data_IF_432622772018
#
_entry.id   IF_432622772018
#
_cell.length_a   1.000
_cell.length_b   1.000
_cell.length_c   1.000
_cell.angle_alpha   90.00
_cell.angle_beta   90.00
_cell.angle_gamma   90.00
#
_symmetry.space_group_name_H-M   'P 1'
#
loop_
_entity.id
_entity.type
_entity.pdbx_description
1 polymer ?
#
# COMPACT_ATOMS: atom_id res chain seq x y z
N UNK A 1 -12.71 22.00 -6.73
CA UNK A 1 -12.04 20.71 -7.32
C UNK A 1 -12.09 19.72 -6.60
N UNK A 2 -12.89 18.32 -6.62
CA UNK A 2 -13.50 18.08 -5.08
C UNK A 2 -12.74 16.88 -5.17
N UNK A 3 -12.51 16.51 -4.08
CA UNK A 3 -11.97 15.47 -3.42
C UNK A 3 -12.54 13.93 -2.79
N UNK A 4 -12.33 12.73 -2.75
CA UNK A 4 -13.65 11.53 -2.68
C UNK A 4 -11.92 10.82 -1.78
N UNK A 5 -12.56 10.59 -0.11
CA UNK A 5 -12.19 10.02 0.68
C UNK A 5 -12.62 8.98 0.83
N UNK A 6 -11.60 7.32 0.39
CA UNK A 6 -13.02 5.90 0.35
C UNK A 6 -12.40 5.45 1.57
N UNK A 7 -13.20 5.12 2.80
CA UNK A 7 -12.80 4.51 3.60
C UNK A 7 -13.42 3.33 3.88
N UNK A 8 -12.93 2.18 3.45
CA UNK A 8 -13.45 0.54 3.86
C UNK A 8 -13.64 0.41 5.11
N UNK A 9 -14.92 -0.28 5.56
CA UNK A 9 -15.47 -0.27 6.69
C UNK A 9 -15.53 -1.88 7.08
N UNK A 10 -14.59 -2.74 8.33
CA UNK A 10 -14.83 -4.05 8.66
C UNK A 10 -13.89 -4.04 9.34
N UNK A 11 -15.05 -4.20 10.62
CA UNK A 11 -14.44 -4.47 12.28
C UNK A 11 -13.60 -3.28 12.53
N UNK A 12 -13.92 -1.90 12.68
CA UNK A 12 -13.25 -1.21 13.18
C UNK A 12 -14.11 0.32 13.73
N UNK A 13 -14.94 -0.47 14.45
CA UNK A 13 -15.95 0.28 15.13
C UNK A 13 -14.66 0.94 16.20
N UNK A 14 -14.09 0.56 16.86
CA UNK A 14 -13.10 1.65 17.70
C UNK A 14 -12.11 2.65 17.46
N UNK A 15 -11.99 2.66 15.83
CA UNK A 15 -11.00 3.35 15.36
C UNK A 15 -11.61 4.35 14.46
N UNK A 16 -12.65 4.26 13.76
CA UNK A 16 -13.52 5.03 13.00
C UNK A 16 -14.25 6.24 13.03
N UNK A 17 -14.23 6.76 14.17
CA UNK A 17 -14.55 8.12 14.63
C UNK A 17 -13.41 8.95 14.19
N UNK A 18 -12.05 8.42 15.07
CA UNK A 18 -10.94 9.13 14.59
C UNK A 18 -10.46 9.64 13.13
N UNK A 19 -10.58 8.02 12.32
CA UNK A 19 -10.27 7.89 11.02
C UNK A 19 -11.15 9.34 10.22
N UNK A 20 -12.53 9.20 10.52
CA UNK A 20 -13.60 10.40 9.76
C UNK A 20 -13.25 11.17 10.47
N UNK A 21 -12.98 12.12 11.48
CA UNK A 21 -13.01 13.19 12.41
C UNK A 21 -11.61 13.65 11.50
N UNK A 22 -10.40 13.14 11.26
CA UNK A 22 -9.17 13.74 10.77
C UNK A 22 -9.16 14.00 9.60
N UNK A 23 -10.62 13.41 8.84
CA UNK A 23 -11.35 13.97 7.63
C UNK A 23 -12.04 15.11 7.36
N UNK A 24 -12.58 14.87 8.08
CA UNK A 24 -13.95 16.14 8.69
C UNK A 24 -13.33 17.20 8.48
N UNK A 25 -12.37 17.34 9.98
CA UNK A 25 -11.30 18.49 10.25
C UNK A 25 -10.87 19.25 9.25
N UNK A 26 -10.34 18.70 8.20
CA UNK A 26 -9.39 18.97 6.96
C UNK A 26 -9.76 20.67 6.88
N UNK A 27 -9.25 21.37 6.77
CA UNK A 27 -9.08 22.85 6.12
C UNK A 27 -9.66 22.70 4.69
N UNK A 28 -8.94 21.78 3.61
CA UNK A 28 -9.83 21.99 2.57
C UNK A 28 -11.08 21.36 2.35
N UNK A 29 -12.16 22.07 2.06
CA UNK A 29 -13.56 21.53 2.10
C UNK A 29 -14.11 21.06 1.27
N UNK A 30 -13.56 20.87 0.39
CA UNK A 30 -14.41 20.44 -1.42
C UNK A 30 -14.22 18.67 -1.31
N UNK A 31 -14.73 18.11 0.14
CA UNK A 31 -14.60 16.58 0.12
C UNK A 31 -15.65 16.01 0.15
N UNK A 32 -15.60 14.87 -0.53
CA UNK A 32 -16.27 13.96 0.01
C UNK A 32 -15.97 12.63 0.91
N UNK A 33 -16.71 11.83 1.40
CA UNK A 33 -16.27 11.03 2.46
C UNK A 33 -17.28 9.40 2.17
N UNK A 34 -16.49 8.34 1.38
CA UNK A 34 -17.26 7.29 1.34
C UNK A 34 -17.10 5.89 2.30
N UNK A 35 -17.65 6.12 3.34
CA UNK A 35 -17.55 4.93 4.22
C UNK A 35 -18.34 3.64 3.26
N UNK A 36 -17.66 2.94 3.11
CA UNK A 36 -17.99 1.57 2.68
C UNK A 36 -18.24 0.33 3.46
N UNK A 37 -19.37 -0.02 4.60
CA UNK A 37 -19.29 -1.15 5.26
C UNK A 37 -19.72 -2.23 4.37
N UNK A 38 -18.13 -3.10 4.51
CA UNK A 38 -18.28 -4.31 3.77
C UNK A 38 -19.17 -5.56 5.17
N UNK A 39 -19.93 -5.62 5.45
CA UNK A 39 -20.83 -6.33 6.04
C UNK A 39 -20.26 -6.56 7.31
N UNK A 40 -19.95 -5.72 8.11
CA UNK A 40 -19.18 -5.46 9.07
C UNK A 40 -19.98 -6.01 10.54
N UNK A 41 -19.62 -6.97 10.80
CA UNK A 41 -20.75 -7.87 12.42
C UNK A 41 -20.31 -7.46 13.61
N UNK A 42 -19.77 -6.22 14.06
CA UNK A 42 -19.52 -5.18 14.71
C UNK A 42 -20.15 -3.79 14.88
N UNK A 43 -20.26 -2.82 15.92
CA UNK A 43 -21.34 -1.52 16.06
C UNK A 43 -20.81 -0.68 14.98
N UNK A 44 -19.65 -0.93 13.67
CA UNK A 44 -19.39 -0.19 12.70
C UNK A 44 -20.20 0.20 11.60
N UNK A 45 -21.48 -0.74 11.26
CA UNK A 45 -22.40 -0.05 10.59
C UNK A 45 -22.87 0.49 11.11
N UNK A 46 -23.75 0.40 12.19
CA UNK A 46 -24.79 2.31 12.89
C UNK A 46 -23.88 3.14 13.36
N UNK A 47 -22.67 3.00 13.54
CA UNK A 47 -21.88 4.06 13.63
C UNK A 47 -21.41 5.01 12.09
N UNK A 48 -21.33 4.10 11.01
CA UNK A 48 -21.47 5.08 9.78
C UNK A 48 -22.88 5.45 9.49
N UNK A 49 -23.64 5.14 9.67
CA UNK A 49 -24.85 5.65 10.17
C UNK A 49 -25.14 7.12 10.47
N UNK A 50 -24.53 7.16 11.97
CA UNK A 50 -24.68 8.38 13.18
C UNK A 50 -23.67 9.15 11.94
N UNK A 51 -22.50 9.02 11.74
CA UNK A 51 -21.70 10.00 11.54
C UNK A 51 -22.32 10.51 10.53
N UNK A 52 -22.63 9.90 9.09
CA UNK A 52 -23.27 10.49 7.89
C UNK A 52 -24.37 11.56 8.07
N UNK A 53 -25.10 10.88 9.50
CA UNK A 53 -26.34 12.09 9.97
C UNK A 53 -25.44 13.14 10.74
N UNK A 54 -24.66 13.16 11.08
CA UNK A 54 -23.92 14.52 11.75
C UNK A 54 -23.04 15.84 10.60
N UNK A 55 -22.77 15.04 9.69
CA UNK A 55 -22.09 15.49 8.11
C UNK A 55 -22.39 15.39 6.98
N UNK A 56 -23.26 16.25 6.16
CA UNK A 56 -23.42 15.89 5.02
C UNK A 56 -22.64 15.69 3.29
N UNK A 57 -21.50 15.52 3.91
CA UNK A 57 -20.37 14.97 3.39
C UNK A 57 -20.24 13.55 3.40
N UNK A 58 -20.36 13.58 4.70
CA UNK A 58 -20.77 11.74 4.24
C UNK A 58 -21.12 10.78 3.54
N UNK A 59 -21.17 9.90 3.14
CA UNK A 59 -21.99 8.90 2.51
C UNK A 59 -21.72 7.50 2.87
N UNK A 60 -22.42 6.39 3.58
CA UNK A 60 -22.49 5.25 3.78
C UNK A 60 -22.94 4.14 2.22
N UNK A 61 -22.37 3.41 2.00
CA UNK A 61 -22.71 1.95 1.60
C UNK A 61 -23.04 0.95 1.96
N UNK A 62 -23.68 0.38 2.50
CA UNK A 62 -23.88 -1.20 3.04
C UNK A 62 -23.68 -1.93 2.38
N UNK A 63 -23.03 -3.36 2.04
CA UNK A 63 -22.99 -4.22 1.15
C UNK A 63 -22.61 -5.69 2.01
N UNK A 64 -22.99 -6.42 1.10
CA UNK A 64 -21.99 -7.75 1.86
C UNK A 64 -20.77 -8.03 1.84
N UNK A 65 -20.07 -9.03 2.57
CA UNK A 65 -18.36 -9.29 2.59
C UNK A 65 -18.05 -9.17 1.34
N UNK A 66 -16.91 -8.80 0.80
CA UNK A 66 -16.90 -9.03 -0.37
C UNK A 66 -15.02 -8.55 -0.24
N UNK A 67 -14.40 -8.25 0.75
CA UNK A 67 -13.17 -7.81 1.49
C UNK A 67 -13.01 -6.34 1.47
N UNK A 68 -11.71 -6.16 1.15
CA UNK A 68 -11.06 -4.94 1.51
C UNK A 68 -11.44 -4.31 0.05
N UNK A 69 -10.49 -5.08 -1.11
CA UNK A 69 -10.18 -4.95 -2.53
C UNK A 69 -11.99 -4.72 -3.09
N UNK A 70 -12.40 -5.73 -2.72
CA UNK A 70 -14.21 -4.85 -3.27
C UNK A 70 -14.89 -3.91 -2.84
N UNK A 71 -14.61 -3.44 -1.49
CA UNK A 71 -14.72 -2.25 -0.88
C UNK A 71 -14.41 -1.26 -1.49
N UNK A 72 -12.91 -1.09 -1.45
CA UNK A 72 -12.60 0.24 -2.22
C UNK A 72 -12.88 -0.07 -3.58
N UNK A 73 -13.24 -0.61 -4.03
CA UNK A 73 -13.24 -0.69 -5.80
C UNK A 73 -15.03 -0.14 -5.63
N UNK A 74 -16.04 -0.72 -4.99
CA UNK A 74 -17.23 0.22 -4.96
C UNK A 74 -17.18 1.18 -4.18
N UNK A 75 -16.18 2.21 -3.31
CA UNK A 75 -15.59 3.12 -3.03
C UNK A 75 -15.32 4.03 -4.36
N UNK A 76 -14.66 3.69 -4.80
CA UNK A 76 -14.33 4.24 -6.03
C UNK A 76 -15.00 4.18 -7.44
N UNK A 77 -15.92 3.27 -7.50
CA UNK A 77 -17.54 3.08 -8.61
C UNK A 77 -18.16 4.18 -8.29
N UNK A 78 -18.42 4.62 -6.89
CA UNK A 78 -19.27 5.70 -5.96
C UNK A 78 -18.48 7.05 -6.22
N UNK A 79 -17.84 7.45 -6.27
CA UNK A 79 -16.56 8.59 -6.02
C UNK A 79 -17.49 9.91 -6.99
N UNK A 80 -17.49 10.45 -6.78
CA UNK A 80 -17.39 12.00 -7.85
C UNK A 80 -16.43 12.48 -7.86
N UNK A 81 -15.77 12.99 -6.95
CA UNK A 81 -14.53 13.65 -6.95
C UNK A 81 -13.83 13.53 -8.18
N UNK A 82 -12.87 15.01 -8.23
CA UNK A 82 -11.91 15.05 -9.23
C UNK A 82 -10.80 14.10 -9.22
N UNK A 83 -10.22 13.85 -7.85
CA UNK A 83 -8.97 13.38 -7.01
C UNK A 83 -9.67 12.37 -6.06
N UNK A 84 -9.04 10.78 -5.82
CA UNK A 84 -9.72 10.19 -4.70
C UNK A 84 -8.44 9.34 -3.78
N UNK A 85 -8.83 9.81 -2.73
CA UNK A 85 -8.09 9.18 -1.43
C UNK A 85 -8.22 7.68 -1.45
N UNK A 86 -7.76 6.94 -0.58
CA UNK A 86 -7.95 6.02 0.11
C UNK A 86 -7.37 5.88 1.84
N UNK A 87 -8.05 5.47 2.59
CA UNK A 87 -7.81 5.75 4.13
C UNK A 87 -8.53 4.71 4.53
N UNK A 88 -7.84 3.36 5.25
CA UNK A 88 -8.15 2.30 6.12
C UNK A 88 -8.56 2.87 7.34
N UNK A 89 -9.91 2.45 7.73
CA UNK A 89 -10.62 2.52 8.81
C UNK A 89 -10.35 2.63 10.56
N UNK A 90 -8.71 2.31 10.08
CA UNK A 90 -8.42 2.03 11.69
C UNK A 90 -7.15 2.82 11.50
N UNK A 91 -6.76 3.51 10.56
CA UNK A 91 -5.87 4.61 10.36
C UNK A 91 -6.29 6.28 10.46
N UNK A 92 -5.63 7.27 10.46
CA UNK A 92 -5.94 8.55 10.53
C UNK A 92 -5.09 9.39 9.86
N UNK A 93 -5.44 10.67 9.15
CA UNK A 93 -4.88 11.89 9.12
C UNK A 93 -4.05 12.56 10.48
N UNK A 94 -2.67 13.18 10.08
CA UNK A 94 -1.96 13.78 11.44
C UNK A 94 -2.20 14.88 11.53
N UNK A 95 -2.41 15.34 10.10
CA UNK A 95 -2.31 16.96 9.83
C UNK A 95 -3.89 17.89 9.24
N UNK A 96 -4.68 18.94 9.85
CA UNK A 96 -5.79 19.51 9.42
C UNK A 96 -5.69 19.95 8.47
N UNK A 97 -4.44 20.20 7.44
CA UNK A 97 -4.01 20.86 6.59
C UNK A 97 -3.15 19.75 5.02
N UNK A 98 -3.35 18.73 5.54
CA UNK A 98 -3.12 17.37 4.98
C UNK A 98 -3.26 17.75 3.20
N UNK A 99 -4.78 17.72 3.06
CA UNK A 99 -5.52 17.77 1.97
C UNK A 99 -4.63 19.15 1.08
N UNK A 100 -5.06 20.42 1.97
CA UNK A 100 -4.36 21.60 1.67
C UNK A 100 -2.92 21.28 0.96
N UNK A 101 -2.19 20.97 1.52
CA UNK A 101 -1.00 20.92 1.23
C UNK A 101 -0.74 19.38 -0.03
N UNK A 102 -1.33 19.01 -0.07
CA UNK A 102 -1.43 18.02 -1.47
C UNK A 102 -1.85 18.26 -2.48
N UNK A 103 -3.26 19.45 -2.36
CA UNK A 103 -3.32 19.89 -3.51
C UNK A 103 -3.05 21.37 -4.34
N UNK A 104 -2.32 21.68 -3.38
CA UNK A 104 -0.79 23.00 -4.23
C UNK A 104 0.23 22.37 -4.30
N UNK A 105 0.37 21.22 -4.48
CA UNK A 105 1.37 20.44 -5.03
C UNK A 105 0.79 19.65 -7.12
N UNK A 106 -0.49 20.09 -7.09
CA UNK A 106 -1.29 19.54 -8.13
C UNK A 106 -0.73 19.96 -9.43
N UNK A 107 -0.47 19.23 -10.41
CA UNK A 107 -0.20 19.81 -11.78
C UNK A 107 -1.02 19.15 -12.91
N UNK A 108 -1.53 19.59 -13.64
CA UNK A 108 -2.35 19.06 -14.44
C UNK A 108 -2.14 17.94 -14.91
N UNK A 109 -1.07 17.58 -15.39
CA UNK A 109 -0.06 16.65 -16.12
C UNK A 109 0.36 15.27 -15.15
N UNK A 110 0.35 15.13 -13.63
CA UNK A 110 0.45 14.19 -13.17
C UNK A 110 -1.11 13.91 -12.97
N UNK A 111 -0.75 12.37 -12.98
CA UNK A 111 -1.71 11.11 -12.62
C UNK A 111 -2.43 11.04 -11.04
N UNK A 112 -0.76 11.03 -10.28
CA UNK A 112 -1.13 10.58 -8.73
C UNK A 112 0.15 11.36 -8.56
N UNK A 113 0.06 11.78 -6.96
CA UNK A 113 0.74 12.27 -5.75
C UNK A 113 1.10 11.39 -5.30
N UNK A 114 2.45 10.47 -4.66
CA UNK A 114 2.34 9.56 -3.39
C UNK A 114 2.89 10.82 -2.57
N UNK A 115 2.61 10.20 -1.31
CA UNK A 115 2.72 10.95 -0.02
C UNK A 115 3.15 10.75 1.01
N UNK A 116 4.01 10.23 2.27
CA UNK A 116 4.60 9.96 3.03
C UNK A 116 3.96 9.48 4.42
N UNK A 117 4.30 8.47 5.11
CA UNK A 117 3.12 7.99 6.54
C UNK A 117 4.24 8.07 7.75
N UNK A 118 3.68 7.96 8.90
CA UNK A 118 4.41 7.80 10.40
C UNK A 118 3.70 6.35 10.67
N UNK A 119 4.57 5.87 11.28
CA UNK A 119 3.73 4.36 12.04
C UNK A 119 3.53 5.41 13.56
N UNK A 120 2.02 4.93 13.79
CA UNK A 120 1.74 5.20 15.01
C UNK A 120 1.49 4.41 16.22
N UNK A 121 1.84 4.32 16.93
CA UNK A 121 1.98 3.01 18.19
C UNK A 121 0.94 3.85 19.55
N UNK A 122 0.05 3.32 19.66
CA UNK A 122 -1.35 3.63 20.13
C UNK A 122 -0.33 3.59 22.00
N UNK A 123 0.33 2.58 22.39
CA UNK A 123 0.05 2.04 23.95
C UNK A 123 1.34 3.34 24.43
N UNK A 124 2.45 3.83 23.26
CA UNK A 124 3.24 4.95 23.97
C UNK A 124 2.74 6.84 23.06
N UNK A 125 1.57 6.95 22.56
CA UNK A 125 1.19 7.71 21.66
C UNK A 125 2.70 8.25 21.12
N UNK A 126 2.92 7.27 20.53
CA UNK A 126 4.51 8.08 19.95
C UNK A 126 4.48 7.34 18.06
N UNK A 127 5.17 8.27 17.45
CA UNK A 127 4.79 8.63 15.86
C UNK A 127 6.74 8.45 15.96
N UNK A 128 7.00 7.18 14.18
CA UNK A 128 8.06 6.72 14.15
C UNK A 128 7.79 7.24 11.92
N UNK A 129 8.47 8.19 11.78
CA UNK A 129 8.58 8.33 10.41
C UNK A 129 9.07 7.39 9.76
N UNK A 130 8.09 7.19 8.47
CA UNK A 130 8.40 5.83 7.21
C UNK A 130 9.84 6.86 6.54
N UNK A 131 10.54 5.90 5.97
CA UNK A 131 11.68 5.99 5.13
C UNK A 131 11.41 7.18 3.69
N UNK A 132 12.45 8.60 3.80
CA UNK A 132 11.65 9.50 3.24
C UNK A 132 11.80 9.47 2.06
N UNK A 133 11.06 10.17 0.70
CA UNK A 133 11.41 9.45 -0.84
C UNK A 133 12.96 10.26 -0.89
N UNK A 134 13.62 9.91 -2.32
CA UNK A 134 14.57 10.53 -2.86
C UNK A 134 13.95 11.87 -3.34
N UNK A 135 14.65 13.44 -2.94
CA UNK A 135 13.94 14.43 -3.18
C UNK A 135 14.20 14.67 -4.67
N UNK A 136 14.45 14.01 -6.16
CA UNK A 136 14.46 13.87 -7.17
C UNK A 136 12.94 13.65 -7.20
N UNK A 137 12.27 12.51 -6.90
CA UNK A 137 10.59 12.55 -7.06
C UNK A 137 9.76 13.77 -6.93
N UNK A 138 10.53 14.64 -5.54
CA UNK A 138 9.56 15.87 -5.19
C UNK A 138 8.60 16.55 -6.39
N UNK A 139 9.36 16.52 -7.62
CA UNK A 139 8.92 17.09 -9.12
C UNK A 139 8.29 16.06 -9.89
N UNK A 140 7.90 16.42 -11.18
CA UNK A 140 6.99 15.33 -11.91
C UNK A 140 8.19 14.33 -12.84
N UNK A 141 8.08 13.30 -12.68
CA UNK A 141 8.54 11.88 -12.91
C UNK A 141 7.71 10.98 -14.03
N UNK A 142 8.85 10.91 -15.09
CA UNK A 142 8.14 9.49 -15.65
C UNK A 142 8.00 8.16 -14.57
N UNK A 143 7.33 7.27 -15.42
CA UNK A 143 6.79 5.87 -14.52
C UNK A 143 8.42 5.37 -14.28
N UNK A 144 9.55 5.14 -15.14
CA UNK A 144 10.20 4.64 -15.40
C UNK A 144 11.25 4.87 -14.24
N UNK A 145 11.97 6.42 -14.56
CA UNK A 145 12.64 6.80 -13.48
C UNK A 145 12.29 6.81 -11.80
N UNK A 146 10.54 6.80 -11.94
CA UNK A 146 10.24 6.76 -10.58
C UNK A 146 10.08 5.50 -9.56
N UNK A 147 10.02 4.27 -10.54
CA UNK A 147 10.26 3.38 -10.43
C UNK A 147 11.61 2.60 -9.48
N UNK A 148 12.78 3.67 -10.65
CA UNK A 148 14.18 3.10 -10.71
C UNK A 148 14.46 3.73 -9.38
N UNK A 149 13.89 4.68 -8.97
CA UNK A 149 14.67 5.84 -7.91
C UNK A 149 13.44 5.57 -6.37
N UNK A 150 12.67 4.85 -6.68
CA UNK A 150 11.87 4.45 -5.35
C UNK A 150 12.52 2.70 -5.05
N UNK A 151 12.72 2.16 -6.02
CA UNK A 151 13.14 0.71 -5.51
C UNK A 151 15.16 0.82 -5.24
N UNK A 152 15.93 1.60 -5.84
CA UNK A 152 17.03 1.89 -5.46
C UNK A 152 16.96 2.98 -4.06
N UNK A 153 16.04 3.83 -3.66
CA UNK A 153 16.11 4.54 -2.66
C UNK A 153 15.10 3.31 -1.01
N UNK A 154 14.87 2.05 -1.50
CA UNK A 154 14.39 1.24 -1.00
C UNK A 154 13.25 1.99 -0.37
N UNK A 155 12.36 2.70 -0.53
CA UNK A 155 10.90 3.44 -0.21
C UNK A 155 9.57 3.23 -1.37
N UNK A 156 9.84 2.20 -2.13
CA UNK A 156 8.62 1.70 -3.28
C UNK A 156 7.34 1.97 -2.34
N UNK A 157 6.52 2.76 -2.33
CA UNK A 157 4.89 2.97 -1.45
C UNK A 157 4.21 1.39 -2.18
N UNK A 158 3.85 0.66 -1.57
CA UNK A 158 3.05 -0.33 -1.88
C UNK A 158 1.44 0.45 -1.72
N UNK A 159 1.12 0.45 -0.52
CA UNK A 159 -0.27 1.20 -0.14
C UNK A 159 -0.82 2.30 -0.67
N UNK A 160 -2.15 1.77 -0.97
CA UNK A 160 -3.05 2.85 -1.82
C UNK A 160 -3.00 3.73 -0.71
N UNK A 161 -3.10 3.37 0.51
CA UNK A 161 -3.21 4.86 1.52
C UNK A 161 -2.65 6.09 1.30
N UNK A 162 -1.51 5.89 0.49
CA UNK A 162 -0.33 6.66 0.16
C UNK A 162 -0.26 7.71 -0.63
N UNK A 163 -1.55 7.80 -1.61
CA UNK A 163 -1.31 8.24 -3.20
C UNK A 163 -3.08 9.56 -2.94
N UNK A 164 -3.14 10.25 -3.48
CA UNK A 164 -3.76 11.14 -4.05
C UNK A 164 -3.91 11.20 -5.57
N UNK A 165 -5.08 10.30 -6.53
CA UNK A 165 -5.10 10.21 -7.10
C UNK A 165 -5.85 10.90 -8.26
N UNK A 166 -5.98 11.09 -9.46
CA UNK A 166 -6.63 11.77 -10.08
C UNK A 166 -7.92 10.34 -10.53
N UNK A 167 -9.31 10.76 -10.25
CA UNK A 167 -10.24 9.93 -10.51
C UNK A 167 -10.57 9.05 -11.66
N UNK A 168 -10.20 9.95 -12.80
CA UNK A 168 -10.41 9.79 -14.61
C UNK A 168 -9.30 8.83 -14.68
N UNK A 169 -8.21 8.40 -14.41
CA UNK A 169 -6.67 8.00 -14.52
C UNK A 169 -7.63 6.28 -13.77
N UNK A 170 -7.51 6.38 -12.68
CA UNK A 170 -8.07 5.26 -12.22
C UNK A 170 -9.36 4.10 -12.63
N UNK A 171 -10.58 5.13 -13.59
CA UNK A 171 -11.54 4.39 -14.43
C UNK A 171 -11.13 4.18 -15.50
N UNK A 172 -10.19 5.20 -16.09
CA UNK A 172 -10.10 5.03 -17.80
C UNK A 172 -8.96 3.99 -18.01
N UNK A 173 -8.47 3.46 -17.00
CA UNK A 173 -7.30 2.40 -17.13
C UNK A 173 -8.21 1.10 -16.33
N UNK A 174 -8.94 1.03 -15.35
CA UNK A 174 -9.33 -0.30 -15.00
C UNK A 174 -8.36 -0.16 -14.04
N UNK A 175 -8.23 0.44 -13.12
CA UNK A 175 -7.18 -0.22 -11.97
C UNK A 175 -7.80 -0.46 -10.85
N UNK A 176 -8.66 -1.19 -11.19
CA UNK A 176 -9.52 -1.76 -9.66
C UNK A 176 -8.33 -2.52 -9.31
N UNK A 177 -9.07 -3.04 -7.76
CA UNK A 177 -8.10 -4.27 -6.51
C UNK A 177 -8.91 -5.48 -7.17
N UNK A 178 -7.90 -6.49 -7.27
CA UNK A 178 -8.30 -7.70 -7.42
C UNK A 178 -9.16 -8.29 -6.38
N UNK A 179 -10.46 -8.54 -6.61
CA UNK A 179 -10.92 -9.15 -5.16
C UNK A 179 -10.87 -10.64 -4.58
N UNK A 180 -10.46 -10.43 -2.94
CA UNK A 180 -10.08 -11.82 -2.53
C UNK A 180 -8.76 -12.10 -2.44
N UNK A 181 -8.14 -11.45 -2.82
CA UNK A 181 -6.57 -11.28 -2.51
C UNK A 181 -5.57 -10.65 -1.34
N UNK A 182 -5.06 -10.87 -0.91
CA UNK A 182 -3.68 -11.24 0.33
C UNK A 182 -2.97 -9.48 -0.27
N UNK A 183 -2.28 -9.15 0.14
CA UNK A 183 -1.45 -7.92 -0.40
C UNK A 183 -1.92 -7.59 -2.01
N UNK A 184 -3.16 -6.90 -2.24
CA UNK A 184 -3.24 -6.69 -3.14
C UNK A 184 -3.12 -4.78 -4.01
N UNK A 185 -2.32 -4.69 -2.64
CA UNK A 185 -1.25 -3.53 -3.22
C UNK A 185 -0.59 -3.46 -4.33
N UNK A 186 0.51 -4.78 -4.15
CA UNK A 186 1.69 -4.98 -4.83
C UNK A 186 0.77 -5.24 -6.13
N UNK A 187 0.14 -5.73 -6.97
CA UNK A 187 0.16 -5.99 -8.65
C UNK A 187 -0.74 -4.46 -8.90
N UNK A 188 -1.34 -4.43 -7.77
CA UNK A 188 -2.47 -3.36 -7.84
C UNK A 188 -1.55 -1.86 -8.28
N UNK A 189 -0.59 -1.94 -7.43
CA UNK A 189 0.20 -0.49 -7.34
C UNK A 189 1.50 -0.17 -9.26
N UNK A 190 1.86 -1.56 -8.97
CA UNK A 190 2.51 -1.86 -10.08
C UNK A 190 1.60 -1.57 -11.34
N UNK A 191 0.51 -2.10 -11.78
CA UNK A 191 -0.39 -1.74 -12.76
C UNK A 191 -0.19 -0.17 -12.60
N UNK A 192 -0.45 0.43 -11.71
CA UNK A 192 -0.62 2.16 -11.64
C UNK A 192 0.37 2.46 -12.11
N UNK A 193 1.44 2.32 -12.17
CA UNK A 193 2.92 3.01 -12.69
C UNK A 193 2.91 2.30 -13.88
N UNK A 194 2.42 1.14 -14.35
CA UNK A 194 2.71 0.94 -15.81
C UNK A 194 1.58 1.88 -16.34
N UNK A 195 0.08 2.32 -16.10
CA UNK A 195 -0.43 2.85 -16.81
C UNK A 195 -0.23 4.73 -16.88
N UNK A 196 0.78 4.99 -16.13
CA UNK A 196 1.29 5.89 -15.58
C UNK A 196 2.37 6.87 -16.47
N UNK A 197 1.35 8.22 -16.63
CA UNK A 197 2.53 9.13 -17.28
C UNK A 197 3.66 9.83 -17.12
N UNK A 198 2.89 10.14 -15.73
CA UNK A 198 3.69 11.32 -14.83
C UNK A 198 3.03 11.51 -13.40
N UNK A 199 3.75 11.24 -12.30
CA UNK A 199 3.40 11.34 -10.92
C UNK A 199 4.98 11.93 -10.12
N UNK A 200 4.39 12.50 -9.06
CA UNK A 200 5.80 13.25 -8.25
C UNK A 200 5.19 12.22 -6.78
N UNK A 201 6.35 12.53 -5.90
CA UNK A 201 6.50 11.66 -4.31
C UNK A 201 6.59 12.87 -3.48
N UNK A 202 5.94 13.38 -2.49
CA UNK A 202 6.23 14.23 -1.20
C UNK A 202 6.50 13.83 -0.08
N UNK A 203 7.50 14.36 0.79
CA UNK A 203 8.09 13.90 1.75
C UNK A 203 6.80 14.54 2.73
N UNK A 204 5.96 14.69 3.04
CA UNK A 204 4.30 14.81 3.60
C UNK A 204 4.68 13.74 4.45
N UNK A 205 4.47 13.70 5.79
CA UNK A 205 4.42 12.79 6.70
C UNK A 205 2.96 12.84 7.61
N UNK A 206 1.64 12.96 6.67
CA UNK A 206 0.05 13.31 6.76
C UNK A 206 -0.51 11.89 7.38
N UNK A 207 -0.33 10.62 7.15
CA UNK A 207 -1.22 9.65 7.32
C UNK A 207 -0.31 8.76 8.21
N UNK A 208 -1.02 8.52 9.63
CA UNK A 208 -0.81 7.50 10.70
C UNK A 208 -1.28 6.20 10.67
N UNK A 209 -0.33 5.77 10.11
CA UNK A 209 -0.19 4.22 10.30
C UNK A 209 -0.28 3.31 11.17
N UNK A 210 -1.68 2.98 11.89
CA UNK A 210 -1.11 2.51 13.14
C UNK A 210 -0.92 0.95 13.33
N UNK A 211 -0.20 1.10 14.82
CA UNK A 211 0.44 -0.28 14.78
C UNK A 211 -0.56 -1.11 15.96
N UNK A 212 -0.09 -2.08 15.77
CA UNK A 212 -0.94 -3.61 17.07
C UNK A 212 -2.49 -3.43 17.44
N UNK A 213 -2.75 -3.20 15.90
CA UNK A 213 -4.25 -3.28 15.62
C UNK A 213 -4.89 -4.47 16.16
N UNK A 214 -5.32 -4.86 16.89
CA UNK A 214 -6.32 -5.94 16.97
C UNK A 214 -6.82 -6.91 15.73
N UNK A 215 -6.80 -8.30 15.43
CA UNK A 215 -7.17 -8.42 14.26
C UNK A 215 -6.96 -7.89 12.30
N UNK A 216 -5.72 -6.97 12.52
CA UNK A 216 -5.09 -6.41 10.97
C UNK A 216 -4.82 -7.51 10.42
N UNK A 217 -5.10 -7.88 9.06
CA UNK A 217 -4.65 -8.35 8.18
C UNK A 217 -3.23 -8.59 7.81
N UNK A 218 -2.53 -7.00 7.75
CA UNK A 218 -1.13 -6.94 7.92
C UNK A 218 0.11 -8.09 9.04
N UNK A 219 -0.70 -8.23 9.93
CA UNK A 219 -0.10 -8.87 11.46
C UNK A 219 -0.38 -10.82 11.01
N UNK A 220 -1.32 -11.22 10.33
CA UNK A 220 -1.67 -12.28 9.58
C UNK A 220 -0.29 -13.17 9.06
N UNK A 221 0.01 -14.04 9.38
CA UNK A 221 1.05 -14.98 8.87
C UNK A 221 0.49 -16.34 8.73
N UNK A 222 0.20 -16.78 7.78
CA UNK A 222 -0.51 -18.48 7.71
C UNK A 222 -0.19 -18.32 6.53
N UNK A 223 -0.46 -19.64 5.69
CA UNK A 223 -0.53 -20.78 4.35
C UNK A 223 -1.13 -19.88 3.88
N UNK A 224 -2.03 -19.27 3.63
CA UNK A 224 -3.33 -18.37 2.93
C UNK A 224 -2.43 -16.97 2.29
N UNK A 225 -1.57 -16.27 3.52
CA UNK A 225 -1.13 -14.97 2.80
C UNK A 225 0.09 -15.55 2.04
N UNK A 226 0.39 -16.64 2.19
CA UNK A 226 1.71 -17.35 1.24
C UNK A 226 1.65 -17.60 0.50
N UNK A 227 0.41 -18.20 -0.16
CA UNK A 227 0.28 -18.78 -0.90
C UNK A 227 -0.13 -17.52 -2.55
N UNK A 228 -1.08 -16.45 -1.62
CA UNK A 228 -1.26 -15.15 -2.08
C UNK A 228 -0.13 -14.71 -2.64
N UNK A 229 0.78 -14.08 -1.99
CA UNK A 229 1.98 -13.31 -2.02
C UNK A 229 3.35 -14.14 -2.84
N UNK A 230 2.91 -15.72 -2.71
CA UNK A 230 3.76 -16.32 -4.19
C UNK A 230 3.20 -16.28 -4.99
N UNK A 231 1.54 -16.14 -5.53
CA UNK A 231 0.95 -16.15 -6.85
C UNK A 231 1.12 -14.78 -7.19
N UNK A 232 1.01 -13.89 -6.34
CA UNK A 232 1.47 -12.25 -6.57
C UNK A 232 3.27 -12.20 -7.37
N UNK A 233 3.94 -12.55 -6.45
CA UNK A 233 5.40 -13.06 -6.93
C UNK A 233 5.42 -13.67 -8.30
N UNK A 234 5.07 -15.10 -8.51
CA UNK A 234 5.14 -15.55 -9.52
C UNK A 234 4.44 -15.03 -11.24
N UNK A 235 3.29 -14.36 -10.89
CA UNK A 235 2.37 -13.61 -12.11
C UNK A 235 3.21 -12.37 -12.19
N UNK A 236 3.57 -11.34 -11.59
CA UNK A 236 4.01 -10.30 -11.85
C UNK A 236 5.78 -10.19 -12.25
N UNK A 237 6.39 -11.51 -11.34
CA UNK A 237 7.59 -11.63 -12.51
C UNK A 237 7.33 -12.15 -14.27
N UNK A 238 6.27 -12.99 -13.81
CA UNK A 238 6.03 -13.27 -15.93
C UNK A 238 5.62 -12.08 -16.84
N UNK A 239 5.00 -11.19 -15.77
CA UNK A 239 4.69 -9.89 -16.90
C UNK A 239 5.85 -8.96 -16.97
N UNK A 240 6.52 -8.51 -16.14
CA UNK A 240 7.45 -7.62 -15.93
C UNK A 240 8.01 -7.01 -17.22
N UNK A 241 8.98 -8.39 -18.19
CA UNK A 241 8.92 -7.94 -19.54
C UNK A 241 8.09 -7.42 -20.78
N UNK A 242 6.54 -7.68 -20.53
CA UNK A 242 5.45 -7.35 -21.09
C UNK A 242 5.50 -6.03 -20.76
N UNK A 243 5.45 -5.42 -19.55
CA UNK A 243 5.27 -4.15 -19.37
C UNK A 243 5.95 -3.14 -20.29
N UNK A 244 5.07 -1.76 -20.20
CA UNK A 244 5.60 -0.33 -21.14
C UNK A 244 6.57 0.33 -19.85
N UNK A 245 7.38 -0.63 -19.33
CA UNK A 245 8.82 0.26 -18.78
C UNK A 245 10.14 0.21 -19.80
N UNK A 246 11.15 0.80 -19.77
CA UNK A 246 12.04 0.89 -19.93
C UNK A 246 12.44 0.03 -18.98
N UNK A 247 13.74 -0.75 -19.37
CA UNK A 247 14.74 -2.12 -18.87
C UNK A 247 15.29 -1.30 -17.42
N UNK A 248 15.55 -0.78 -17.60
CA UNK A 248 16.63 -0.15 -16.25
C UNK A 248 15.31 -0.38 -15.14
N UNK A 249 14.05 0.01 -15.55
CA UNK A 249 12.93 -0.20 -14.20
C UNK A 249 12.32 -1.37 -14.73
N UNK A 250 12.19 -2.21 -15.28
CA UNK A 250 11.90 -3.74 -15.21
C UNK A 250 13.20 -4.41 -14.26
N UNK A 251 14.76 -4.46 -14.41
CA UNK A 251 15.02 -4.76 -13.20
C UNK A 251 15.11 -4.26 -11.95
N UNK A 252 14.44 -2.60 -11.93
CA UNK A 252 14.72 -2.54 -10.87
C UNK A 252 12.93 -3.16 -10.12
N UNK A 253 11.50 -3.28 -10.88
CA UNK A 253 10.65 -4.09 -10.85
C UNK A 253 11.20 -5.69 -10.34
N UNK A 254 12.14 -6.03 -11.01
CA UNK A 254 12.68 -7.66 -10.39
C UNK A 254 13.37 -7.57 -8.68
N UNK A 255 14.02 -5.93 -8.64
CA UNK A 255 14.96 -6.14 -7.52
C UNK A 255 13.67 -5.69 -6.74
N UNK A 256 12.79 -5.30 -6.58
CA UNK A 256 11.67 -5.13 -5.78
C UNK A 256 10.92 -6.47 -5.61
N UNK A 257 10.42 -7.34 -6.14
CA UNK A 257 10.34 -8.90 -6.49
C UNK A 257 10.79 -9.63 -5.54
N UNK A 258 12.49 -9.51 -5.97
CA UNK A 258 13.29 -9.90 -4.89
C UNK A 258 13.12 -9.53 -3.45
N UNK A 259 12.73 -8.62 -2.77
CA UNK A 259 12.71 -8.14 -1.46
C UNK A 259 10.77 -9.21 -1.24
N UNK A 260 10.30 -8.76 -2.11
CA UNK A 260 8.84 -9.95 -1.48
C UNK A 260 9.12 -11.26 -1.48
N UNK A 261 10.53 -11.98 -2.24
CA UNK A 261 11.07 -13.06 -2.69
C UNK A 261 11.60 -13.36 -0.97
N UNK A 262 12.46 -12.72 -0.56
CA UNK A 262 13.59 -12.60 0.72
C UNK A 262 12.14 -12.32 1.94
N UNK A 263 11.07 -12.18 1.86
CA UNK A 263 9.88 -12.50 2.52
C UNK A 263 8.86 -13.84 2.55
N UNK A 264 8.88 -14.29 1.42
CA UNK A 264 8.29 -15.39 1.08
C UNK A 264 9.19 -16.47 1.96
N UNK A 265 11.27 -16.66 1.71
CA UNK A 265 11.54 -17.16 2.30
C UNK A 265 11.72 -17.57 3.75
N UNK A 266 11.03 -16.35 4.36
CA UNK A 266 10.75 -16.57 6.36
C UNK A 266 9.44 -16.95 6.79
N UNK A 267 8.97 -17.67 5.44
CA UNK A 267 7.24 -18.31 6.27
C UNK A 267 7.74 -19.54 6.74
N UNK A 268 6.88 -19.87 7.33
CA UNK A 268 7.19 -21.32 8.26
C UNK A 268 5.90 -21.69 7.77
N UNK A 269 5.98 -23.29 8.00
CA UNK A 269 5.06 -24.58 8.01
C UNK A 269 4.65 -24.86 6.25
N UNK A 270 5.77 -24.46 5.63
CA UNK A 270 5.48 -24.65 4.05
C UNK A 270 6.04 -26.00 3.68
N UNK A 271 5.13 -26.99 2.83
CA UNK A 271 5.35 -28.35 2.37
C UNK A 271 6.30 -27.96 1.66
N UNK A 272 6.78 -29.32 1.48
CA UNK A 272 7.79 -29.78 0.63
C UNK A 272 8.04 -29.55 -0.55
N UNK A 273 7.21 -29.19 -1.41
CA UNK A 273 6.81 -29.36 -2.95
C UNK A 273 6.67 -27.87 -2.91
N UNK A 274 6.03 -26.87 -2.57
CA UNK A 274 6.15 -25.70 -2.51
C UNK A 274 7.41 -25.02 -2.44
N UNK A 275 8.04 -25.49 -1.09
CA UNK A 275 9.46 -25.22 -1.16
C UNK A 275 10.27 -25.16 -1.89
N UNK A 276 10.39 -26.48 -2.81
CA UNK A 276 11.18 -26.44 -3.68
C UNK A 276 10.97 -25.64 -5.03
N UNK A 277 9.36 -25.46 -5.19
CA UNK A 277 8.90 -24.40 -6.61
C UNK A 277 9.50 -23.19 -6.20
N UNK A 278 9.11 -23.11 -4.71
CA UNK A 278 9.88 -21.65 -4.16
C UNK A 278 11.53 -21.58 -4.71
N UNK A 279 12.18 -22.21 -4.14
CA UNK A 279 13.69 -22.29 -4.45
C UNK A 279 13.97 -22.14 -6.30
N UNK A 280 13.06 -22.43 -6.89
CA UNK A 280 13.34 -22.72 -8.40
C UNK A 280 13.64 -21.38 -8.94
N UNK A 281 12.85 -20.10 -8.17
CA UNK A 281 13.38 -18.65 -8.27
C UNK A 281 14.01 -17.68 -7.49
N UNK A 282 15.28 -18.91 -6.95
CA UNK A 282 16.16 -18.01 -5.87
C UNK A 282 17.49 -17.29 -6.36
N UNK A 283 17.46 -17.41 -8.11
CA UNK A 283 18.61 -16.38 -8.86
C UNK A 283 17.55 -15.06 -8.70
N UNK A 284 16.11 -14.58 -8.42
CA UNK A 284 15.56 -12.96 -8.17
C UNK A 284 16.84 -12.55 -7.29
N UNK A 285 17.13 -13.18 -6.78
CA UNK A 285 17.92 -12.41 -5.71
C UNK A 285 19.24 -11.56 -6.23
N UNK A 286 19.35 -12.29 -7.29
CA UNK A 286 20.89 -11.22 -8.14
C UNK A 286 20.77 -10.22 -8.21
N UNK A 287 18.93 -9.87 -8.56
CA UNK A 287 18.87 -8.14 -9.04
C UNK A 287 19.21 -7.67 -7.44
N UNK A 288 19.97 -6.46 -7.36
CA UNK A 288 20.23 -6.40 -5.82
C UNK A 288 20.41 -4.80 -5.46
N UNK A 289 19.28 -4.44 -6.45
CA UNK A 289 19.48 -2.79 -6.61
C UNK A 289 18.71 -2.07 -5.21
N UNK A 290 17.51 -2.82 -4.68
CA UNK A 290 16.98 -2.63 -3.33
C UNK A 290 18.11 -2.64 -2.21
N UNK A 291 18.40 -1.78 -1.18
CA UNK A 291 19.15 -1.74 -0.52
C UNK A 291 19.28 -3.27 0.54
N UNK A 292 17.54 -3.64 1.07
CA UNK A 292 17.22 -4.00 1.74
C UNK A 292 17.34 -5.79 1.18
N UNK A 293 17.33 -5.83 -0.63
CA UNK A 293 18.03 -7.28 -0.92
C UNK A 293 19.54 -7.53 -0.94
N UNK A 294 19.93 -5.93 -1.00
CA UNK A 294 21.65 -6.29 -1.49
C UNK A 294 22.49 -6.98 -0.51
N UNK A 295 21.84 -6.76 0.79
CA UNK A 295 22.55 -7.84 1.70
C UNK A 295 22.37 -9.60 2.07
N UNK A 296 21.06 -9.60 1.39
CA UNK A 296 20.58 -10.72 1.58
C UNK A 296 21.36 -11.24 0.34
N UNK A 297 21.11 -10.93 -1.01
CA UNK A 297 22.27 -11.32 -2.42
C UNK A 297 23.55 -11.53 -2.03
N UNK A 298 24.55 -10.49 -1.48
CA UNK A 298 25.91 -11.14 -0.99
C UNK A 298 25.63 -12.58 -0.61
N UNK A 299 24.67 -12.76 0.54
CA UNK A 299 24.82 -14.00 1.31
C UNK A 299 24.74 -14.79 0.15
N UNK A 300 23.77 -14.93 -0.77
CA UNK A 300 23.37 -15.32 -1.74
C UNK A 300 24.44 -16.17 -2.98
N UNK A 301 25.00 -15.00 -3.08
CA UNK A 301 26.28 -15.02 -3.75
C UNK A 301 27.12 -15.93 -3.13
N UNK A 302 27.76 -15.65 -1.94
CA UNK A 302 28.95 -16.33 -1.22
C UNK A 302 28.51 -17.39 -0.75
N UNK A 303 27.37 -17.86 -0.26
CA UNK A 303 27.25 -19.20 0.66
C UNK A 303 26.15 -19.58 0.39
N UNK A 304 25.19 -19.23 -0.80
CA UNK A 304 23.70 -20.36 -1.05
C UNK A 304 22.74 -19.92 -0.38
N UNK A 305 21.77 -20.10 -1.20
CA UNK A 305 20.56 -20.00 -0.74
C UNK A 305 19.75 -20.41 1.38
N UNK A 306 20.51 -21.52 1.02
CA UNK A 306 20.08 -22.06 2.88
C UNK A 306 20.55 -21.50 3.74
N UNK A 307 21.89 -20.20 3.46
CA UNK A 307 22.71 -19.50 4.40
C UNK A 307 21.74 -18.23 4.58
N UNK A 308 21.57 -17.87 3.18
CA UNK A 308 20.25 -16.57 2.99
C UNK A 308 19.02 -16.46 3.60
N UNK A 309 18.13 -17.66 3.69
CA UNK A 309 17.21 -18.25 4.00
C UNK A 309 17.29 -18.22 6.45
N UNK A 310 18.51 -18.82 6.40
CA UNK A 310 18.85 -18.91 8.08
C UNK A 310 18.84 -16.84 8.70
N UNK A 311 19.75 -16.69 7.17
CA UNK A 311 20.33 -15.24 7.74
C UNK A 311 19.08 -14.16 7.97
N UNK A 312 18.14 -14.48 6.91
CA UNK A 312 16.51 -14.08 7.06
C UNK A 312 15.98 -13.77 7.80
N UNK A 313 15.95 -15.26 8.43
CA UNK A 313 15.32 -15.62 9.64
C UNK A 313 15.47 -15.07 11.08
N UNK A 314 16.78 -15.30 10.99
CA UNK A 314 17.61 -14.49 12.55
C UNK A 314 17.11 -12.98 12.48
N UNK A 315 17.63 -12.48 11.26
CA UNK A 315 16.56 -10.92 11.42
C UNK A 315 15.69 -10.50 11.40
N UNK A 316 14.29 -11.38 10.90
CA UNK A 316 13.09 -11.28 11.50
C UNK A 316 13.02 -11.40 12.93
N UNK A 317 13.57 -12.42 13.31
CA UNK A 317 13.40 -12.96 15.24
C UNK A 317 13.64 -11.72 15.78
N UNK A 318 15.12 -11.45 15.37
CA UNK A 318 15.95 -9.68 16.40
C UNK A 318 14.78 -8.86 16.16
N UNK A 319 13.87 -8.35 14.97
CA UNK A 319 13.48 -7.42 14.59
C UNK A 319 12.14 -7.68 15.56
N UNK A 320 11.69 -8.74 15.86
CA UNK A 320 10.27 -9.05 16.78
C UNK A 320 10.67 -8.83 18.33
N UNK A 321 11.79 -9.26 18.40
CA UNK A 321 11.77 -9.13 20.05
C UNK A 321 12.83 -7.73 20.20
N UNK A 322 12.90 -6.63 19.42
CA UNK A 322 13.47 -5.50 19.58
C UNK A 322 11.88 -4.16 19.55
N UNK A 323 11.18 -5.34 19.63
CA UNK A 323 9.89 -4.11 19.85
C UNK A 323 9.36 -4.89 21.16
#
# INVERSE_FOLDING_TARGET
MKISCIIPVYKVEAYLCQCVESLTHQTYRDIEIILVDDGSPDGSPQLCDTLASEDSRIKVIHKENGGLSDARNVGLLAATGDYVVFVDGDDFWMDNDALQHLVDVIQPDLDFIGYNCSYYYPDSETYSAWVAYDESLSESADKSTAVVTLVKSGTFPMSACLKLMKRSFLLNNKLFFKKGQIAEDIPWFINVLDATNKCCFVNQYIYAYRQNVVGSISNTRGRKSFDHLFDIFKTELSLIDSRSFKEDAKEALKSFLAYEYCILLTYKGIDKETKRELLYYKDILTYDLNPKVKKASRIYKTFGISATTFALNVYQWIRRNRK
#
